data_IF_996940023659
#
_entry.id   IF_996940023659
#
_cell.length_a   1.000
_cell.length_b   1.000
_cell.length_c   1.000
_cell.angle_alpha   90.00
_cell.angle_beta   90.00
_cell.angle_gamma   90.00
#
_symmetry.space_group_name_H-M   'P 1'
#
loop_
_entity.id
_entity.type
_entity.pdbx_description
1 polymer ?
#
# COMPACT_ATOMS: atom_id res chain seq x y z
N UNK A 1 6.97 -11.47 -0.91
CA UNK A 1 5.60 -11.09 -0.26
C UNK A 1 4.90 -9.58 -1.24
N UNK A 2 5.79 -9.14 -1.65
CA UNK A 2 5.47 -7.84 -3.16
C UNK A 2 4.43 -9.05 -4.25
N UNK A 3 5.34 -9.91 -4.76
CA UNK A 3 4.97 -10.82 -5.73
C UNK A 3 3.72 -11.70 -5.13
N UNK A 4 3.53 -11.59 -4.51
CA UNK A 4 2.17 -12.64 -3.66
C UNK A 4 0.89 -11.68 -3.52
N UNK A 5 1.54 -10.15 -3.41
CA UNK A 5 0.14 -9.13 -3.54
C UNK A 5 -0.30 -8.94 -4.73
N UNK A 6 0.91 -8.96 -5.91
CA UNK A 6 0.66 -8.89 -7.36
C UNK A 6 -0.36 -9.94 -7.73
N UNK A 7 0.01 -11.04 -7.39
CA UNK A 7 -0.61 -12.28 -8.11
C UNK A 7 -2.28 -12.53 -7.16
N UNK A 8 -2.33 -11.89 -5.94
CA UNK A 8 -3.46 -12.29 -5.27
C UNK A 8 -4.90 -11.18 -6.06
N UNK A 9 -5.87 -12.37 -6.15
CA UNK A 9 -7.00 -11.25 -6.73
C UNK A 9 -8.17 -12.21 -5.51
N UNK A 10 -9.33 -11.28 -5.37
CA UNK A 10 -10.56 -10.53 -4.54
C UNK A 10 -11.22 -10.38 -5.39
N UNK A 11 -12.32 -10.65 -5.76
CA UNK A 11 -13.40 -9.89 -6.21
C UNK A 11 -14.31 -10.19 -5.68
N UNK A 12 -15.28 -8.52 -5.50
CA UNK A 12 -16.23 -8.51 -4.85
C UNK A 12 -16.43 -7.70 -3.41
N UNK A 13 -15.12 -7.59 -2.79
CA UNK A 13 -14.78 -7.39 -1.74
C UNK A 13 -13.53 -6.14 -1.91
N UNK A 14 -13.27 -4.90 -1.54
CA UNK A 14 -11.98 -4.02 -1.34
C UNK A 14 -11.10 -4.63 -0.53
N UNK A 15 -9.61 -4.66 -0.60
CA UNK A 15 -9.33 -5.07 0.00
C UNK A 15 -7.85 -4.53 0.67
N UNK A 16 -7.06 -4.52 1.90
CA UNK A 16 -5.85 -3.51 1.95
C UNK A 16 -4.43 -3.76 1.58
N UNK A 17 -4.67 -4.74 0.21
CA UNK A 17 -3.68 -5.40 -0.97
C UNK A 17 -2.48 -3.94 -1.23
N UNK A 18 -3.02 -3.27 -1.71
CA UNK A 18 -2.73 -1.85 -2.33
C UNK A 18 -1.84 -1.64 -1.03
N UNK A 19 -2.38 -0.96 -0.11
CA UNK A 19 -1.64 -0.42 1.51
C UNK A 19 -0.62 -1.14 1.91
N UNK A 20 -0.77 -2.51 1.77
CA UNK A 20 0.32 -3.52 2.23
C UNK A 20 1.34 -3.34 1.17
N UNK A 21 1.39 -2.99 -0.01
CA UNK A 21 1.93 -2.95 -1.02
C UNK A 21 2.88 -2.05 -1.03
N UNK A 22 2.07 -0.67 -0.75
CA UNK A 22 2.70 0.40 -0.48
C UNK A 22 3.82 0.48 0.68
N UNK A 23 3.87 -0.16 1.79
CA UNK A 23 4.18 -0.66 3.17
C UNK A 23 5.57 -1.44 2.54
N UNK A 24 5.32 -2.61 1.84
CA UNK A 24 6.82 -3.20 1.04
C UNK A 24 7.39 -2.12 0.26
N UNK A 25 6.99 -1.08 -0.13
CA UNK A 25 8.06 -0.31 -0.42
C UNK A 25 9.08 0.92 -0.37
N UNK A 26 8.17 0.90 1.44
CA UNK A 26 8.52 2.76 2.00
C UNK A 26 9.99 1.83 2.34
N UNK A 27 10.78 3.18 2.25
CA UNK A 27 12.14 2.96 2.44
C UNK A 27 12.35 2.53 4.20
N UNK A 28 11.99 3.03 5.31
CA UNK A 28 12.07 2.77 6.59
C UNK A 28 11.26 1.18 6.90
N UNK A 29 10.52 1.11 6.01
CA UNK A 29 10.12 -0.25 6.00
C UNK A 29 11.64 -1.93 5.68
N UNK A 30 11.94 -1.23 4.73
CA UNK A 30 12.60 -2.08 3.87
C UNK A 30 13.99 -1.75 4.47
N UNK A 31 14.29 -1.17 5.61
CA UNK A 31 15.98 -0.96 5.98
C UNK A 31 15.44 -1.52 7.63
N UNK A 32 14.65 -1.73 8.09
CA UNK A 32 13.96 -2.29 9.03
C UNK A 32 13.90 -1.39 10.62
N UNK A 33 14.14 -0.20 9.91
CA UNK A 33 14.04 1.39 10.60
C UNK A 33 12.41 1.40 11.40
N UNK A 34 11.46 0.95 10.57
CA UNK A 34 10.02 0.53 11.04
C UNK A 34 9.76 0.62 12.61
N UNK A 35 9.44 1.58 13.34
CA UNK A 35 8.28 1.43 14.62
C UNK A 35 7.10 1.29 14.62
N UNK A 36 6.27 0.90 16.10
CA UNK A 36 5.05 1.17 16.33
C UNK A 36 4.52 1.97 15.85
N UNK A 37 5.18 3.43 15.53
CA UNK A 37 4.52 4.35 15.03
C UNK A 37 4.69 4.76 13.63
N UNK A 38 4.94 4.28 13.15
CA UNK A 38 5.49 3.68 11.75
C UNK A 38 3.92 4.57 10.81
N UNK A 39 2.91 4.04 11.11
CA UNK A 39 1.66 3.71 10.48
C UNK A 39 0.88 5.21 10.71
N UNK A 40 1.25 5.71 11.94
CA UNK A 40 1.07 7.35 12.53
C UNK A 40 1.22 8.22 11.72
N UNK A 41 3.15 7.94 11.60
CA UNK A 41 3.67 9.01 10.47
C UNK A 41 3.26 9.13 9.30
N UNK A 42 3.39 7.62 8.30
CA UNK A 42 3.63 7.59 6.90
C UNK A 42 2.35 7.46 6.15
N UNK A 43 0.93 6.81 7.37
CA UNK A 43 -0.04 6.58 6.36
C UNK A 43 -0.75 7.64 5.30
N UNK A 44 -0.49 8.61 5.83
CA UNK A 44 -1.28 9.77 4.70
C UNK A 44 -0.25 9.82 3.62
N UNK A 45 0.89 9.31 3.91
CA UNK A 45 2.33 9.34 2.09
C UNK A 45 1.30 7.92 1.60
N UNK A 46 1.51 6.94 2.20
CA UNK A 46 1.06 5.69 1.49
C UNK A 46 -0.19 5.34 0.88
N UNK A 47 -0.98 6.21 1.21
CA UNK A 47 -2.57 6.55 1.01
C UNK A 47 -2.55 7.30 -0.41
N UNK A 48 -1.74 8.70 -0.73
CA UNK A 48 -1.88 9.04 -1.31
C UNK A 48 -1.83 8.20 -2.93
N UNK A 49 -0.81 7.66 -3.21
CA UNK A 49 -0.73 6.74 -4.49
C UNK A 49 -2.38 5.92 -4.78
N UNK A 50 -2.83 5.19 -3.40
CA UNK A 50 -4.37 5.30 -3.98
C UNK A 50 -5.23 6.01 -4.36
N UNK A 51 -4.97 7.67 -3.97
CA UNK A 51 -6.17 8.55 -4.39
C UNK A 51 -5.69 9.18 -5.67
N UNK A 52 -4.30 9.04 -5.78
CA UNK A 52 -3.98 9.19 -7.33
C UNK A 52 -4.37 8.51 -8.66
N UNK A 53 -4.46 7.26 -7.90
CA UNK A 53 -4.73 6.18 -8.81
C UNK A 53 -6.28 6.85 -9.18
N UNK A 54 -7.65 6.71 -8.04
CA UNK A 54 -8.71 6.74 -8.13
C UNK A 54 -8.97 8.02 -9.08
N UNK A 55 -8.29 9.67 -8.72
CA UNK A 55 -8.83 10.43 -9.81
C UNK A 55 -8.46 10.53 -10.98
N UNK A 56 -6.80 9.31 -11.45
CA UNK A 56 -6.72 9.23 -12.56
C UNK A 56 -7.86 8.33 -13.74
N UNK A 57 -9.03 7.99 -13.23
CA UNK A 57 -9.93 7.05 -13.85
C UNK A 57 -9.46 5.90 -14.39
N UNK A 58 -8.25 5.40 -14.23
CA UNK A 58 -7.96 4.17 -14.20
C UNK A 58 -8.66 3.18 -13.03
N UNK A 59 -9.80 2.23 -13.54
CA UNK A 59 -10.56 1.83 -12.53
C UNK A 59 -9.62 0.29 -12.91
N UNK A 60 -9.13 0.22 -11.58
CA UNK A 60 -7.76 -1.33 -11.72
C UNK A 60 -9.01 -2.22 -11.37
#
# INVERSE_FOLDING_TARGET
MRRCLEEFTLEGFPTNAELSYQILYHPEFILGECTTAFLDEHLSELLEFSRKLSESGVDA
#
